data_IF_298468955029
#
_entry.id   IF_298468955029
#
_cell.length_a   1.000
_cell.length_b   1.000
_cell.length_c   1.000
_cell.angle_alpha   90.00
_cell.angle_beta   90.00
_cell.angle_gamma   90.00
#
_symmetry.space_group_name_H-M   'P 1'
#
loop_
_entity.id
_entity.type
_entity.pdbx_description
1 polymer ?
#
# COMPACT_ATOMS: atom_id res chain seq x y z
N UNK A 1 23.26 1.06 -4.26
CA UNK A 1 22.15 2.26 -3.50
C UNK A 1 21.91 3.21 -4.75
N UNK A 2 20.60 2.82 -4.72
CA UNK A 2 19.76 4.10 -5.40
C UNK A 2 19.94 5.50 -4.70
N UNK A 3 20.09 7.08 -5.36
CA UNK A 3 20.16 7.68 -3.98
C UNK A 3 18.84 8.43 -3.96
N UNK A 4 17.82 8.79 -2.44
CA UNK A 4 16.76 9.00 -2.21
C UNK A 4 16.47 10.21 -2.97
N UNK A 5 17.18 11.00 -3.89
CA UNK A 5 17.39 12.15 -4.61
C UNK A 5 17.05 11.89 -6.00
N UNK A 6 17.08 10.74 -6.12
CA UNK A 6 16.79 10.12 -7.48
C UNK A 6 15.45 9.42 -7.52
N UNK A 7 15.41 8.76 -6.48
CA UNK A 7 13.86 8.17 -6.17
C UNK A 7 12.64 9.05 -6.19
N UNK A 8 12.22 10.05 -5.40
CA UNK A 8 12.12 11.10 -4.77
C UNK A 8 11.56 11.71 -5.74
N UNK A 9 12.20 11.71 -6.96
CA UNK A 9 11.75 12.41 -8.54
C UNK A 9 10.71 11.57 -9.28
N UNK A 10 10.57 9.98 -8.87
CA UNK A 10 9.34 9.47 -9.14
C UNK A 10 8.64 9.64 -8.57
N UNK A 11 8.22 10.48 -7.23
CA UNK A 11 7.52 10.21 -6.55
C UNK A 11 6.94 12.03 -6.77
N UNK A 12 5.57 12.20 -7.18
CA UNK A 12 5.32 13.41 -8.28
C UNK A 12 4.15 13.35 -6.80
N UNK A 13 3.07 13.94 -7.34
CA UNK A 13 2.06 14.46 -6.04
C UNK A 13 1.09 12.97 -6.03
N UNK A 14 1.45 11.76 -5.59
CA UNK A 14 1.03 10.66 -5.55
C UNK A 14 2.40 9.66 -5.32
N UNK A 15 2.06 8.91 -4.13
CA UNK A 15 2.77 7.51 -3.95
C UNK A 15 1.80 6.20 -3.56
N UNK A 16 1.97 5.54 -4.64
CA UNK A 16 1.71 4.46 -4.82
C UNK A 16 1.98 2.80 -4.62
N UNK A 17 2.13 2.15 -4.31
CA UNK A 17 2.93 0.91 -4.38
C UNK A 17 2.07 -0.60 -3.37
N UNK A 18 2.46 -1.43 -3.74
CA UNK A 18 1.88 -2.48 -3.52
C UNK A 18 2.60 -2.66 -1.74
N UNK A 19 1.50 -3.82 -1.11
CA UNK A 19 2.17 -4.32 -0.02
C UNK A 19 1.75 -6.08 -0.07
N UNK A 20 2.31 -6.79 0.61
CA UNK A 20 2.27 -8.34 0.99
C UNK A 20 1.77 -8.81 1.86
N UNK A 21 0.52 -7.86 2.17
CA UNK A 21 -0.49 -8.27 3.08
C UNK A 21 -2.23 -8.14 2.85
N UNK A 22 -2.97 -8.85 2.85
CA UNK A 22 -4.73 -8.46 3.16
C UNK A 22 -5.04 -7.28 3.62
N UNK A 23 -6.16 -6.65 2.51
CA UNK A 23 -6.77 -5.27 2.68
C UNK A 23 -6.96 -5.13 4.36
N UNK A 24 -7.54 -5.92 4.72
CA UNK A 24 -8.52 -6.02 6.37
C UNK A 24 -6.71 -5.66 7.49
N UNK A 25 -6.09 -6.96 7.35
CA UNK A 25 -4.94 -6.41 8.20
C UNK A 25 -3.89 -5.38 7.61
N UNK A 26 -4.16 -4.71 6.69
CA UNK A 26 -3.49 -3.46 6.20
C UNK A 26 -4.16 -1.84 6.86
N UNK A 27 -5.54 -2.47 6.81
CA UNK A 27 -6.42 -1.28 6.77
C UNK A 27 -6.44 -0.76 8.67
N UNK A 28 -6.23 -2.25 9.38
CA UNK A 28 -6.22 -2.12 10.96
C UNK A 28 -4.93 -1.73 11.25
N UNK A 29 -3.80 -2.31 10.45
CA UNK A 29 -2.25 -2.04 11.35
C UNK A 29 -2.33 -0.22 10.99
N UNK A 30 -2.81 0.45 9.52
CA UNK A 30 -2.74 1.62 9.10
C UNK A 30 -3.64 2.56 10.63
N UNK A 31 -4.49 1.79 10.91
CA UNK A 31 -5.60 2.72 11.84
C UNK A 31 -4.78 2.62 13.54
N UNK A 32 -4.60 1.15 13.85
CA UNK A 32 -3.72 1.44 15.18
C UNK A 32 -2.42 2.42 14.89
N UNK A 33 -1.81 2.16 14.04
CA UNK A 33 -0.63 3.14 13.48
C UNK A 33 -0.61 4.70 13.91
N UNK A 34 -2.16 5.45 13.29
CA UNK A 34 -2.48 6.44 13.50
C UNK A 34 -3.12 6.60 14.53
N UNK A 35 -3.43 5.78 15.44
CA UNK A 35 -4.02 5.72 16.94
C UNK A 35 -3.31 5.87 17.55
N UNK A 36 -1.64 5.04 17.73
CA UNK A 36 -0.38 5.12 18.31
C UNK A 36 0.08 6.38 18.35
N UNK A 37 0.36 6.82 17.08
CA UNK A 37 0.92 8.17 16.73
C UNK A 37 -0.20 9.34 17.41
N UNK A 38 -1.12 9.28 18.03
CA UNK A 38 -2.11 10.12 18.64
C UNK A 38 -2.79 11.29 17.16
N UNK A 39 -2.77 10.49 16.39
CA UNK A 39 -3.41 11.76 14.78
C UNK A 39 -4.84 11.33 14.73
N UNK A 40 -5.45 12.36 15.01
CA UNK A 40 -6.42 12.45 14.18
C UNK A 40 -7.08 12.12 12.85
N UNK A 41 -7.83 10.85 12.50
CA UNK A 41 -8.03 10.77 11.02
C UNK A 41 -10.31 10.27 11.05
N UNK A 42 -10.39 10.60 9.99
CA UNK A 42 -11.01 9.66 9.70
C UNK A 42 -11.24 8.24 8.58
N UNK A 43 -12.32 7.21 8.78
CA UNK A 43 -11.85 6.08 8.20
C UNK A 43 -13.18 5.91 7.33
N UNK A 44 -13.21 5.44 6.21
CA UNK A 44 -14.15 5.76 5.03
C UNK A 44 -13.99 4.20 4.48
N UNK A 45 -15.18 3.56 4.20
CA UNK A 45 -15.71 2.57 3.22
C UNK A 45 -15.52 2.92 1.85
N UNK A 46 -15.01 3.13 1.60
CA UNK A 46 -15.22 3.76 -0.52
C UNK A 46 -15.11 2.89 -1.70
N UNK A 47 -15.47 2.82 -2.31
CA UNK A 47 -15.48 2.68 -3.84
C UNK A 47 -13.92 2.43 -4.72
N UNK A 48 -13.77 0.81 -4.68
CA UNK A 48 -12.17 0.96 -5.78
C UNK A 48 -12.11 1.99 -6.90
N UNK A 49 -11.42 2.76 -7.26
CA UNK A 49 -11.65 3.47 -8.70
C UNK A 49 -12.06 2.27 -9.95
N UNK A 50 -12.81 2.80 -11.19
CA UNK A 50 -12.99 1.99 -12.18
C UNK A 50 -11.88 1.15 -13.19
N UNK A 51 -10.71 1.72 -13.17
CA UNK A 51 -9.49 0.91 -13.25
C UNK A 51 -9.20 0.22 -12.45
N UNK A 52 -8.87 0.37 -10.92
CA UNK A 52 -8.49 -0.81 -10.27
C UNK A 52 -9.58 -1.93 -10.20
N UNK A 53 -11.01 -1.57 -10.29
CA UNK A 53 -11.81 -2.66 -10.19
C UNK A 53 -11.22 -3.74 -11.72
N UNK A 54 -11.00 -2.55 -12.63
CA UNK A 54 -10.72 -3.97 -14.08
C UNK A 54 -8.62 -4.00 -14.06
N UNK A 55 -8.54 -3.95 -13.91
CA UNK A 55 -6.96 -4.54 -13.66
C UNK A 55 -6.90 -5.13 -12.09
N UNK A 56 -6.82 -4.88 -11.10
CA UNK A 56 -6.37 -5.51 -9.89
C UNK A 56 -8.08 -6.25 -9.20
N UNK A 57 -8.68 -6.20 -9.98
CA UNK A 57 -10.24 -6.98 -9.55
C UNK A 57 -10.58 -6.43 -8.12
N UNK A 58 -10.33 -5.66 -7.75
CA UNK A 58 -10.42 -4.62 -6.57
C UNK A 58 -12.02 -4.61 -6.21
N UNK A 59 -12.12 -4.82 -4.64
CA UNK A 59 -13.51 -5.06 -3.93
C UNK A 59 -13.77 -3.91 -3.20
N UNK A 60 -12.64 -4.04 -2.15
CA UNK A 60 -13.00 -3.29 -0.83
C UNK A 60 -11.89 -2.06 -1.33
N UNK A 61 -12.14 -0.74 -0.77
CA UNK A 61 -11.34 0.09 -0.68
C UNK A 61 -11.54 0.83 1.02
N UNK A 62 -10.16 1.16 1.96
CA UNK A 62 -10.57 2.13 2.82
C UNK A 62 -9.70 3.37 2.87
N UNK A 63 -10.19 4.33 2.81
CA UNK A 63 -9.66 5.50 2.92
C UNK A 63 -9.78 6.25 4.17
N UNK A 64 -8.37 6.67 4.41
CA UNK A 64 -8.42 7.56 5.85
C UNK A 64 -7.42 8.65 5.60
N UNK A 65 -8.75 9.48 6.00
CA UNK A 65 -8.18 11.45 6.34
C UNK A 65 -7.87 11.51 7.16
N UNK A 66 -6.60 12.80 7.31
CA UNK A 66 -6.05 12.67 8.63
C UNK A 66 -6.43 14.47 8.63
N UNK A 67 -7.14 14.29 9.68
CA UNK A 67 -7.54 16.18 10.06
C UNK A 67 -7.07 17.39 9.66
N UNK A 68 -5.78 17.12 10.05
CA UNK A 68 -5.04 18.30 10.19
C UNK A 68 -3.96 18.51 8.78
N UNK A 69 -4.00 17.41 7.83
CA UNK A 69 -2.92 17.31 6.48
C UNK A 69 -4.40 17.06 5.24
N UNK A 70 -4.01 17.56 4.19
CA UNK A 70 -3.92 17.62 2.98
C UNK A 70 -4.14 16.46 1.84
N UNK A 71 -3.33 15.68 2.91
CA UNK A 71 -3.47 14.26 1.75
C UNK A 71 -4.04 12.84 2.75
N UNK A 72 -4.51 12.27 2.12
CA UNK A 72 -5.06 11.01 2.53
C UNK A 72 -4.32 9.66 2.43
N UNK A 73 -4.39 8.41 2.67
CA UNK A 73 -4.21 7.37 2.64
C UNK A 73 -5.28 6.41 2.64
N UNK A 74 -5.03 6.10 1.22
CA UNK A 74 -6.04 4.60 0.57
C UNK A 74 -5.52 3.32 0.45
N UNK A 75 -6.03 2.41 1.54
CA UNK A 75 -5.90 1.10 1.08
C UNK A 75 -6.75 0.38 0.44
N UNK A 76 -6.39 -0.41 -0.73
CA UNK A 76 -7.54 -1.10 -1.96
C UNK A 76 -6.51 -2.11 -2.25
N UNK A 77 -7.55 -3.37 -1.78
CA UNK A 77 -7.91 -4.70 -2.32
C UNK A 77 -6.95 -5.22 -3.53
N UNK A 78 -6.71 -5.90 -3.64
CA UNK A 78 -6.10 -6.56 -5.14
C UNK A 78 -5.81 -8.29 -5.16
N UNK A 79 -6.83 -8.57 -6.02
CA UNK A 79 -7.63 -9.48 -6.47
C UNK A 79 -6.76 -10.59 -7.35
N UNK A 80 -6.85 -11.53 -7.60
CA UNK A 80 -6.32 -12.48 -8.43
C UNK A 80 -7.29 -12.09 -9.75
N UNK A 81 -6.75 -12.46 -10.83
CA UNK A 81 -7.35 -12.18 -12.31
C UNK A 81 -8.45 -11.93 -12.57
N UNK A 82 -9.54 -10.89 -13.28
CA UNK A 82 -10.74 -11.16 -13.33
C UNK A 82 -11.00 -12.11 -14.16
N UNK A 83 -10.18 -12.33 -15.33
CA UNK A 83 -10.59 -14.19 -16.42
C UNK A 83 -10.05 -15.23 -15.03
N UNK A 84 -9.41 -14.96 -14.36
CA UNK A 84 -9.67 -16.43 -13.29
C UNK A 84 -10.79 -16.60 -12.28
N UNK A 85 -11.38 -15.47 -12.19
CA UNK A 85 -12.74 -15.01 -12.02
C UNK A 85 -13.83 -16.05 -12.14
N UNK A 86 -13.99 -15.59 -13.62
CA UNK A 86 -14.63 -16.50 -14.23
C UNK A 86 -14.48 -17.92 -14.45
N UNK A 87 -13.34 -18.40 -14.58
CA UNK A 87 -13.10 -19.82 -14.16
C UNK A 87 -13.54 -20.49 -12.81
N UNK A 88 -12.58 -19.38 -11.71
CA UNK A 88 -12.92 -20.21 -10.64
C UNK A 88 -13.95 -20.02 -9.90
N UNK A 89 -14.81 -19.17 -10.31
CA UNK A 89 -16.41 -19.23 -9.51
C UNK A 89 -17.12 -20.51 -10.08
N UNK A 90 -16.82 -21.37 -11.51
CA UNK A 90 -17.37 -22.69 -11.47
C UNK A 90 -16.45 -24.05 -10.57
N UNK A 91 -15.54 -24.03 -9.60
CA UNK A 91 -15.12 -24.29 -9.00
C UNK A 91 -14.60 -24.38 -7.84
N UNK A 92 -14.65 -23.37 -7.35
CA UNK A 92 -14.42 -22.89 -6.35
C UNK A 92 -15.20 -22.61 -4.88
N UNK A 93 -15.27 -23.98 -3.51
CA UNK A 93 -15.91 -23.76 -2.58
C UNK A 93 -15.37 -22.36 -1.61
N UNK A 94 -16.27 -21.88 -1.09
CA UNK A 94 -15.65 -20.36 -0.49
C UNK A 94 -14.24 -20.10 0.10
N UNK A 95 -13.81 -21.12 1.15
CA UNK A 95 -12.63 -20.97 1.45
C UNK A 95 -11.32 -21.09 0.70
N UNK A 96 -11.51 -21.53 -0.89
CA UNK A 96 -10.52 -21.29 -1.54
C UNK A 96 -10.90 -20.15 -2.43
N UNK A 97 -11.62 -19.01 -1.97
CA UNK A 97 -11.75 -17.76 -2.64
C UNK A 97 -10.71 -17.31 -1.84
N UNK A 98 -11.06 -17.03 -0.44
CA UNK A 98 -10.15 -16.02 0.48
C UNK A 98 -9.06 -16.48 0.25
N UNK A 99 -8.30 -17.40 0.18
CA UNK A 99 -6.96 -17.54 0.16
C UNK A 99 -6.25 -16.54 -1.00
N UNK A 100 -6.64 -16.45 -2.36
CA UNK A 100 -6.25 -16.03 -2.82
C UNK A 100 -6.34 -14.46 -3.48
N UNK A 101 -7.46 -14.16 -2.63
CA UNK A 101 -7.19 -12.56 -2.65
C UNK A 101 -6.87 -11.96 -1.31
N UNK A 102 -6.26 -12.62 -0.02
CA UNK A 102 -4.99 -12.46 0.90
C UNK A 102 -4.09 -12.02 0.46
N UNK A 103 -3.08 -11.59 -0.65
CA UNK A 103 -1.83 -11.64 -0.02
C UNK A 103 -1.59 -10.18 -1.14
N UNK A 104 -1.85 -9.18 -1.12
CA UNK A 104 -1.45 -8.29 -2.12
C UNK A 104 -2.61 -7.23 -1.87
N UNK A 105 -2.52 -6.25 -1.11
CA UNK A 105 -2.94 -4.89 -1.25
C UNK A 105 -2.47 -3.91 -1.85
N UNK A 106 -3.24 -2.78 -2.26
CA UNK A 106 -2.22 -1.43 -2.48
C UNK A 106 -2.77 -0.29 -1.72
N UNK A 107 -1.36 0.43 -1.73
CA UNK A 107 -1.65 1.64 -0.29
C UNK A 107 -1.36 2.72 -1.36
N UNK A 108 -1.89 3.96 -0.79
CA UNK A 108 -1.75 5.10 -2.21
C UNK A 108 -1.95 6.56 -1.13
N UNK A 109 -0.99 7.32 -1.47
CA UNK A 109 -0.89 8.61 -0.54
C UNK A 109 -1.18 9.27 -1.32
N UNK A 110 -2.12 10.63 -1.41
CA UNK A 110 -2.33 11.22 -2.04
C UNK A 110 -3.43 12.68 -1.67
N UNK A 111 -3.19 14.11 -1.86
CA UNK A 111 -2.10 14.65 -2.69
C UNK A 111 -0.94 14.75 -1.76
N UNK A 112 0.72 14.28 -2.45
CA UNK A 112 1.37 13.82 -1.60
C UNK A 112 2.25 15.67 -1.69
N UNK A 113 1.90 16.03 -0.80
CA UNK A 113 2.96 17.76 -0.73
C UNK A 113 4.35 17.53 0.01
N UNK A 114 5.23 18.56 -0.24
CA UNK A 114 6.62 19.04 0.34
C UNK A 114 6.38 18.62 1.76
N UNK A 115 5.37 19.51 2.28
CA UNK A 115 5.20 19.48 3.76
C UNK A 115 4.90 18.27 4.30
N UNK A 116 3.92 17.59 3.58
CA UNK A 116 3.57 15.68 3.94
C UNK A 116 4.70 14.96 4.47
N UNK A 117 5.89 15.18 3.40
CA UNK A 117 6.47 13.60 3.43
C UNK A 117 7.33 14.06 4.69
N UNK A 118 7.63 14.13 5.91
CA UNK A 118 8.20 13.81 7.18
C UNK A 118 7.22 13.29 7.79
N UNK A 119 5.44 13.60 7.68
CA UNK A 119 4.62 13.13 8.23
C UNK A 119 4.34 11.76 7.79
N UNK A 120 4.12 11.71 6.59
CA UNK A 120 4.17 10.36 5.34
C UNK A 120 5.33 9.17 5.63
N UNK A 121 6.44 9.63 5.95
CA UNK A 121 7.70 8.90 6.29
C UNK A 121 7.28 8.69 7.70
N UNK A 122 7.18 9.23 8.63
CA UNK A 122 7.01 8.70 10.02
C UNK A 122 5.63 7.78 9.68
N UNK A 123 4.69 8.19 9.01
CA UNK A 123 3.39 6.99 8.71
C UNK A 123 4.12 5.47 8.32
N UNK A 124 4.68 5.49 7.36
CA UNK A 124 4.70 4.36 6.56
C UNK A 124 6.22 3.71 7.21
N UNK A 125 7.04 4.34 7.58
CA UNK A 125 8.51 3.94 8.60
C UNK A 125 6.88 2.61 9.90
N UNK A 126 6.10 3.11 10.39
CA UNK A 126 5.31 2.49 11.35
C UNK A 126 4.35 1.68 11.20
N UNK A 127 3.73 1.55 9.49
CA UNK A 127 3.29 1.12 9.37
C UNK A 127 3.92 0.00 8.87
N UNK A 128 5.16 0.27 7.87
CA UNK A 128 6.48 -1.26 8.28
C UNK A 128 7.02 -2.06 8.93
N UNK A 129 6.81 -1.28 10.35
CA UNK A 129 7.38 -1.79 11.53
C UNK A 129 6.40 -2.75 12.23
N UNK A 130 5.01 -2.31 11.98
CA UNK A 130 3.85 -2.97 12.49
C UNK A 130 3.41 -4.52 11.61
N UNK A 131 4.11 -4.39 10.23
CA UNK A 131 3.69 -5.51 9.59
C UNK A 131 4.85 -6.77 10.00
N UNK A 132 4.08 -8.17 9.93
CA UNK A 132 5.18 -9.20 10.39
C UNK A 132 6.19 -9.85 8.88
N UNK A 133 5.85 -9.26 8.48
CA UNK A 133 6.91 -9.49 6.87
C UNK A 133 7.08 -8.24 6.26
N UNK A 134 8.19 -8.03 5.57
CA UNK A 134 8.33 -6.81 4.72
C UNK A 134 7.36 -6.82 4.28
N UNK A 135 7.31 -4.75 3.75
CA UNK A 135 5.77 -4.95 2.49
C UNK A 135 6.04 -5.12 1.27
N UNK A 136 7.42 -5.04 0.87
CA UNK A 136 7.67 -5.53 -0.43
C UNK A 136 7.65 -7.34 -0.82
N UNK A 137 7.30 -8.04 0.28
CA UNK A 137 7.64 -9.91 0.17
C UNK A 137 6.19 -10.14 -0.03
N UNK A 138 5.57 -9.82 -1.49
CA UNK A 138 4.30 -10.14 -1.74
C UNK A 138 4.52 -11.50 -2.44
N UNK A 139 3.43 -12.51 -1.92
CA UNK A 139 3.02 -13.91 -2.45
C UNK A 139 2.06 -14.00 -3.37
N UNK A 140 2.00 -13.28 -4.46
CA UNK A 140 0.58 -13.11 -5.33
C UNK A 140 1.14 -13.50 -6.60
N UNK A 141 0.68 -14.11 -7.38
CA UNK A 141 0.66 -14.95 -8.49
C UNK A 141 1.57 -14.28 -9.78
N UNK A 142 0.55 -12.90 -9.24
CA UNK A 142 1.04 -11.63 -10.85
C UNK A 142 2.15 -11.25 -10.56
N UNK A 143 2.75 -11.39 -9.48
CA UNK A 143 4.37 -10.99 -8.41
C UNK A 143 5.20 -12.03 -8.60
N UNK A 144 4.51 -13.36 -8.87
CA UNK A 144 5.81 -14.29 -8.84
C UNK A 144 6.39 -14.41 -10.15
N UNK A 145 5.99 -13.72 -11.36
CA UNK A 145 6.66 -13.70 -12.81
C UNK A 145 7.45 -12.54 -13.12
N UNK A 146 6.94 -11.57 -12.19
CA UNK A 146 7.08 -10.39 -12.36
C UNK A 146 7.99 -9.62 -11.78
N UNK A 147 9.84 -9.93 -11.68
CA UNK A 147 10.79 -9.65 -10.83
C UNK A 147 11.25 -7.95 -10.97
N UNK A 148 10.57 -7.41 -12.23
CA UNK A 148 10.93 -5.83 -12.35
C UNK A 148 9.49 -5.26 -12.00
N UNK A 149 8.78 -5.94 -10.95
CA UNK A 149 7.88 -5.35 -10.59
C UNK A 149 7.74 -5.07 -9.39
N UNK A 150 8.58 -6.09 -8.47
CA UNK A 150 8.98 -6.65 -7.27
C UNK A 150 10.46 -5.69 -7.05
N UNK A 151 11.22 -5.40 -7.95
CA UNK A 151 12.17 -4.31 -7.38
C UNK A 151 11.65 -3.17 -7.65
N UNK A 152 10.88 -2.97 -8.67
CA UNK A 152 10.12 -1.82 -8.26
C UNK A 152 9.27 -1.23 -6.97
N UNK A 153 8.48 -2.47 -6.62
CA UNK A 153 8.08 -1.90 -5.18
C UNK A 153 8.84 -1.99 -4.01
N UNK A 154 9.66 -2.92 -4.10
CA UNK A 154 11.10 -2.75 -3.14
C UNK A 154 11.52 -1.24 -3.14
N UNK A 155 11.85 -0.70 -3.94
CA UNK A 155 12.64 0.58 -4.34
C UNK A 155 11.39 1.95 -3.71
N UNK A 156 10.12 1.71 -3.73
CA UNK A 156 8.87 2.75 -3.45
C UNK A 156 8.98 2.34 -1.93
N UNK A 157 8.88 1.19 -1.71
CA UNK A 157 9.13 1.14 0.32
C UNK A 157 10.46 1.41 0.52
N UNK A 158 12.07 1.21 -0.09
CA UNK A 158 13.37 1.66 0.30
C UNK A 158 13.40 3.34 0.16
N UNK A 159 12.58 3.98 -0.73
CA UNK A 159 12.67 5.59 -0.45
C UNK A 159 12.11 6.27 1.05
N UNK A 160 11.11 5.41 1.34
CA UNK A 160 10.78 6.00 2.99
C UNK A 160 11.22 5.64 4.19
N UNK A 161 11.70 3.85 3.99
CA UNK A 161 12.41 3.73 4.61
C UNK A 161 14.01 3.51 4.53
N UNK A 162 14.42 4.34 3.95
CA UNK A 162 15.94 4.18 4.10
C UNK A 162 16.30 5.34 4.64
N UNK A 163 16.88 5.01 5.78
CA UNK A 163 17.66 6.34 6.73
C UNK A 163 18.32 6.99 5.52
N UNK A 164 18.45 8.36 4.91
CA UNK A 164 18.72 8.88 4.02
C UNK A 164 18.90 10.20 4.51
N UNK A 165 20.10 10.51 5.14
CA UNK A 165 20.30 11.81 5.56
C UNK A 165 19.86 12.12 6.92
N UNK A 166 19.90 11.70 8.43
CA UNK A 166 19.88 11.90 9.53
C UNK A 166 21.51 12.49 9.50
N UNK A 167 22.22 12.69 8.69
CA UNK A 167 23.85 12.95 8.90
C UNK A 167 23.92 14.32 8.44
N UNK A 168 23.42 14.66 7.67
CA UNK A 168 23.96 15.91 7.55
C UNK A 168 23.57 17.49 7.07
N UNK A 169 22.78 17.26 8.83
CA UNK A 169 21.75 18.99 8.73
C UNK A 169 21.56 19.20 10.17
N UNK A 170 23.13 19.37 11.00
CA UNK A 170 22.88 20.44 12.12
C UNK A 170 24.13 20.58 12.69
#
# INVERSE_FOLDING_TARGET
MIPRSILGRLIGRTWRTFVGTSHDELSDTVERTLTDLGWAYDRESTEPASGERSIFGAEDATRFELADEEWALTVTSVSYDPLLRGLLSLSASGDTKSKYTTTACLIDVRPLSKGAEPRVEVLLQEIAAALETDPWSIDHPRFNYSPLLRYKVKLLWQYWLSPADRANGR
#
